data_IF_029041113085
#
_entry.id   IF_029041113085
#
_cell.length_a   1.000
_cell.length_b   1.000
_cell.length_c   1.000
_cell.angle_alpha   90.00
_cell.angle_beta   90.00
_cell.angle_gamma   90.00
#
_symmetry.space_group_name_H-M   'P 1'
#
loop_
_entity.id
_entity.type
_entity.pdbx_description
1 polymer ?
#
# COMPACT_ATOMS: atom_id res chain seq x y z
N UNK A 1 3.78 22.42 -9.95
CA UNK A 1 2.94 22.41 -8.78
C UNK A 1 4.23 22.22 -7.59
N UNK A 2 4.79 21.27 -7.65
CA UNK A 2 5.74 20.62 -6.28
C UNK A 2 7.16 21.68 -6.83
N UNK A 3 7.72 21.97 -7.38
CA UNK A 3 8.86 22.95 -7.57
C UNK A 3 8.46 23.91 -6.92
N UNK A 4 7.66 24.59 -7.84
CA UNK A 4 7.23 25.77 -7.54
C UNK A 4 7.02 26.37 -5.75
N UNK A 5 6.46 25.10 -5.12
CA UNK A 5 6.42 25.05 -4.10
C UNK A 5 7.62 24.94 -3.28
N UNK A 6 8.66 24.05 -3.75
CA UNK A 6 9.72 23.87 -3.28
C UNK A 6 10.29 25.14 -2.95
N UNK A 7 10.17 25.89 -4.19
CA UNK A 7 10.90 27.11 -4.54
C UNK A 7 10.55 27.91 -3.74
N UNK A 8 9.62 28.29 -3.29
CA UNK A 8 8.31 29.04 -2.56
C UNK A 8 8.48 28.68 -0.53
N UNK A 9 8.92 27.42 -0.74
CA UNK A 9 9.02 27.52 1.16
C UNK A 9 9.86 28.08 2.16
N UNK A 10 10.76 28.98 1.55
CA UNK A 10 11.46 29.93 2.71
C UNK A 10 10.43 31.34 2.67
N UNK A 11 9.74 31.73 1.90
CA UNK A 11 8.22 32.04 1.93
C UNK A 11 7.36 32.14 2.82
N UNK A 12 6.93 30.60 3.04
CA UNK A 12 5.84 30.58 3.61
C UNK A 12 5.43 31.27 5.04
N UNK A 13 4.43 31.44 5.50
CA UNK A 13 4.32 31.25 7.03
C UNK A 13 3.98 30.27 7.44
N UNK A 14 4.54 29.09 8.36
CA UNK A 14 4.39 28.12 8.45
C UNK A 14 3.28 27.69 9.55
N UNK A 15 3.05 29.43 10.44
CA UNK A 15 2.13 28.95 11.27
C UNK A 15 0.62 28.93 10.58
N UNK A 16 0.24 29.99 9.45
CA UNK A 16 -0.74 30.20 8.64
C UNK A 16 -0.99 28.70 7.83
N UNK A 17 -0.90 27.69 8.77
CA UNK A 17 -2.07 26.50 7.77
C UNK A 17 -3.09 26.55 8.12
N UNK A 18 -4.01 26.14 6.72
CA UNK A 18 -5.68 26.13 7.59
C UNK A 18 -5.71 24.06 7.11
N UNK A 19 -6.55 23.54 7.79
CA UNK A 19 -7.22 22.40 7.77
C UNK A 19 -8.09 22.27 6.97
N UNK A 20 -8.71 20.97 6.82
CA UNK A 20 -9.65 21.08 5.30
C UNK A 20 -10.97 21.57 6.42
N UNK A 21 -11.57 22.92 5.44
CA UNK A 21 -12.71 23.48 5.45
C UNK A 21 -13.90 23.03 4.70
N UNK A 22 -13.76 22.25 3.35
CA UNK A 22 -14.56 21.83 2.81
C UNK A 22 -15.57 20.95 3.54
N UNK A 23 -16.86 22.08 2.53
CA UNK A 23 -18.08 21.78 2.84
C UNK A 23 -18.43 19.56 2.75
N UNK A 24 -17.83 19.71 1.86
CA UNK A 24 -17.58 18.01 1.72
C UNK A 24 -17.59 17.44 3.59
N UNK A 25 -16.65 18.00 4.15
CA UNK A 25 -16.72 17.75 5.61
C UNK A 25 -17.86 17.09 6.45
N UNK A 26 -19.14 17.92 5.89
CA UNK A 26 -19.82 17.39 6.20
C UNK A 26 -20.72 16.14 6.11
N UNK A 27 -20.28 15.60 4.68
CA UNK A 27 -21.12 14.36 4.18
C UNK A 27 -20.51 13.22 5.55
N UNK A 28 -22.06 12.31 5.85
CA UNK A 28 -21.94 11.44 6.87
C UNK A 28 -20.68 10.62 6.51
N UNK A 29 -20.70 10.01 5.05
CA UNK A 29 -19.35 8.77 4.95
C UNK A 29 -18.02 9.60 5.29
N UNK A 30 -17.80 10.54 5.26
CA UNK A 30 -16.78 11.42 5.06
C UNK A 30 -16.16 11.54 6.98
N UNK A 31 -17.44 11.83 7.66
CA UNK A 31 -17.37 12.02 9.42
C UNK A 31 -17.19 10.20 9.43
N UNK A 32 -17.80 9.17 9.32
CA UNK A 32 -17.34 7.53 9.43
C UNK A 32 -15.96 7.33 9.36
N UNK A 33 -15.77 7.66 7.73
CA UNK A 33 -14.35 7.63 7.61
C UNK A 33 -13.18 8.21 8.74
N UNK A 34 -12.87 9.44 8.88
CA UNK A 34 -12.29 9.96 9.88
C UNK A 34 -12.40 9.79 11.23
N UNK A 35 -13.46 8.95 11.39
CA UNK A 35 -14.24 8.12 13.03
C UNK A 35 -12.62 7.42 13.18
N UNK A 36 -12.95 6.21 12.10
CA UNK A 36 -11.92 5.37 12.28
C UNK A 36 -10.35 5.85 12.11
N UNK A 37 -10.13 6.40 10.81
CA UNK A 37 -8.85 6.80 10.60
C UNK A 37 -8.07 7.88 11.69
N UNK A 38 -8.71 8.40 12.25
CA UNK A 38 -8.00 9.67 13.15
C UNK A 38 -7.23 8.77 14.89
N UNK A 39 -8.15 7.94 15.16
CA UNK A 39 -7.39 6.81 16.23
C UNK A 39 -6.37 5.96 15.66
N UNK A 40 -6.54 5.77 14.49
CA UNK A 40 -5.94 4.65 13.42
C UNK A 40 -4.31 5.38 13.74
N UNK A 41 -4.38 6.79 13.07
CA UNK A 41 -3.45 7.34 12.72
C UNK A 41 -2.66 7.58 13.91
N UNK A 42 -3.89 8.10 14.88
CA UNK A 42 -2.77 8.63 16.34
C UNK A 42 -2.17 7.14 16.68
N UNK A 43 -2.66 6.38 16.85
CA UNK A 43 -1.94 4.68 17.25
C UNK A 43 -0.71 4.53 16.40
N UNK A 44 -0.10 4.91 15.76
CA UNK A 44 1.29 5.18 15.29
C UNK A 44 2.31 6.10 15.68
N UNK A 45 1.37 7.15 16.62
CA UNK A 45 2.97 8.27 17.08
C UNK A 45 2.83 8.01 18.51
N UNK A 46 2.22 6.93 19.14
CA UNK A 46 1.95 6.57 20.40
C UNK A 46 3.02 5.53 20.37
N UNK A 47 3.86 5.89 22.01
CA UNK A 47 5.09 5.21 22.00
C UNK A 47 4.47 3.59 22.21
N UNK A 48 3.47 3.52 22.32
CA UNK A 48 3.34 1.79 22.43
C UNK A 48 3.16 1.06 21.21
N UNK A 49 3.03 1.95 20.18
CA UNK A 49 3.54 0.94 18.68
C UNK A 49 4.80 1.53 17.89
N UNK A 50 5.72 1.31 18.53
CA UNK A 50 7.05 1.93 17.99
C UNK A 50 7.57 1.18 17.01
N UNK A 51 6.65 0.56 16.03
CA UNK A 51 7.47 0.27 14.62
C UNK A 51 6.72 1.30 13.49
N UNK A 52 7.69 2.33 13.41
CA UNK A 52 7.06 3.19 12.31
C UNK A 52 8.60 2.90 11.60
N UNK A 53 8.36 2.03 10.27
CA UNK A 53 9.77 1.57 9.92
C UNK A 53 10.73 3.05 8.97
N UNK A 54 10.22 4.01 9.20
CA UNK A 54 11.45 5.21 8.64
C UNK A 54 9.98 6.77 9.40
N UNK A 55 11.36 7.63 9.17
CA UNK A 55 10.99 8.77 9.79
C UNK A 55 9.86 9.44 8.71
N UNK A 56 10.04 9.45 7.85
CA UNK A 56 9.02 9.61 6.59
C UNK A 56 7.57 9.23 6.33
N UNK A 57 7.12 8.50 7.39
CA UNK A 57 6.16 7.72 7.88
C UNK A 57 5.46 8.67 8.91
N UNK A 58 6.09 9.23 9.45
CA UNK A 58 5.77 10.68 10.42
C UNK A 58 5.34 11.32 10.04
N UNK A 59 6.49 11.73 8.81
CA UNK A 59 6.54 12.83 8.39
C UNK A 59 5.10 12.88 6.84
N UNK A 60 4.33 11.83 6.85
CA UNK A 60 2.91 11.68 6.31
C UNK A 60 1.96 11.30 7.26
N UNK A 61 1.91 11.21 8.65
CA UNK A 61 1.08 11.08 9.16
C UNK A 61 0.59 12.38 9.41
N UNK A 62 1.38 13.37 10.68
CA UNK A 62 1.61 14.66 10.85
C UNK A 62 0.75 15.53 10.11
N UNK A 63 1.02 15.95 8.78
CA UNK A 63 0.48 16.40 7.92
C UNK A 63 -1.11 16.11 7.57
N UNK A 64 -1.35 15.12 7.32
CA UNK A 64 -2.73 14.26 7.53
C UNK A 64 -3.59 14.64 8.37
N UNK A 65 -3.13 14.35 9.57
CA UNK A 65 -3.62 14.18 11.01
C UNK A 65 -4.04 15.76 11.21
N UNK A 66 -3.15 16.79 10.30
CA UNK A 66 -3.58 18.50 10.17
C UNK A 66 -4.72 18.94 9.72
N UNK A 67 -4.66 18.01 8.31
CA UNK A 67 -5.85 18.17 7.22
C UNK A 67 -7.16 17.89 7.36
N UNK A 68 -7.09 17.18 8.74
CA UNK A 68 -8.02 16.03 9.59
C UNK A 68 -8.51 17.19 10.44
N UNK A 69 -8.11 18.36 10.81
CA UNK A 69 -8.42 19.25 11.60
C UNK A 69 -7.88 18.27 13.23
N UNK A 70 -7.31 17.48 13.54
CA UNK A 70 -6.60 17.23 14.39
C UNK A 70 -4.69 16.69 14.63
N UNK A 71 -4.47 18.00 14.64
CA UNK A 71 -3.06 18.09 14.72
C UNK A 71 -2.35 17.12 16.35
N UNK A 72 -1.23 16.70 15.55
CA UNK A 72 -0.46 16.07 16.80
C UNK A 72 0.29 17.12 17.16
N UNK A 73 0.88 17.12 18.23
CA UNK A 73 2.33 17.98 19.20
C UNK A 73 3.54 16.68 19.34
N UNK A 74 4.18 17.24 18.79
CA UNK A 74 5.57 16.39 19.55
C UNK A 74 5.76 15.97 20.94
N UNK A 75 5.64 14.74 21.94
CA UNK A 75 5.25 13.89 23.07
C UNK A 75 5.93 14.96 23.64
N UNK A 76 6.63 15.97 23.97
CA UNK A 76 7.16 16.75 24.97
C UNK A 76 7.39 18.07 25.61
N UNK A 77 6.61 18.79 24.75
CA UNK A 77 5.95 20.06 25.15
C UNK A 77 4.76 20.58 25.24
N UNK A 78 3.60 20.94 25.75
CA UNK A 78 2.52 21.14 25.86
C UNK A 78 2.36 22.48 25.21
N UNK A 79 3.63 23.05 24.57
CA UNK A 79 3.34 24.34 23.65
C UNK A 79 3.75 24.47 22.52
N UNK A 80 4.52 22.48 22.61
CA UNK A 80 5.16 22.68 20.64
C UNK A 80 4.19 22.47 19.91
N UNK A 81 4.12 23.28 19.02
CA UNK A 81 3.21 23.31 17.53
C UNK A 81 4.08 22.30 16.50
N UNK A 82 3.45 21.57 16.02
CA UNK A 82 3.87 20.79 14.99
C UNK A 82 4.89 21.41 13.59
N UNK A 83 6.42 21.14 13.43
CA UNK A 83 6.92 21.97 13.30
C UNK A 83 7.28 21.24 11.70
N UNK A 84 6.54 21.99 10.29
CA UNK A 84 7.10 21.29 9.03
C UNK A 84 7.80 21.12 8.85
N UNK A 85 8.68 19.73 8.46
CA UNK A 85 10.08 19.46 7.64
C UNK A 85 9.75 20.54 6.16
N UNK A 86 11.08 21.23 5.73
CA UNK A 86 11.20 21.25 4.58
C UNK A 86 10.74 20.30 3.47
N UNK A 87 10.27 20.69 2.53
CA UNK A 87 10.09 19.70 1.55
C UNK A 87 10.88 19.33 0.65
N UNK A 88 11.06 17.49 0.74
CA UNK A 88 12.06 16.65 0.71
C UNK A 88 12.65 16.29 -1.37
N UNK A 89 13.62 16.28 -1.33
CA UNK A 89 13.59 16.06 -2.93
C UNK A 89 12.73 15.50 -3.59
N UNK A 90 12.21 15.67 -4.60
CA UNK A 90 11.08 15.06 -5.48
C UNK A 90 11.83 14.28 -6.36
N UNK A 91 11.38 13.20 -6.67
CA UNK A 91 11.59 12.13 -7.95
C UNK A 91 10.08 11.17 -7.97
N UNK A 92 10.41 10.67 -9.39
CA UNK A 92 9.15 10.71 -10.32
C UNK A 92 8.81 9.12 -9.37
N UNK A 93 9.58 8.20 -8.63
CA UNK A 93 9.23 6.73 -8.12
C UNK A 93 9.23 7.05 -6.42
N UNK A 94 9.10 8.05 -6.21
CA UNK A 94 8.60 8.49 -4.37
C UNK A 94 7.31 8.88 -4.53
N UNK A 95 6.49 7.85 -4.19
CA UNK A 95 5.24 8.23 -4.25
C UNK A 95 4.71 8.68 -2.77
N UNK A 96 5.31 8.33 -1.71
CA UNK A 96 4.95 9.09 -0.11
C UNK A 96 5.26 10.31 -0.46
N UNK A 97 6.36 11.01 -1.03
CA UNK A 97 6.84 12.23 -1.04
C UNK A 97 5.94 13.33 -1.79
N UNK A 98 4.77 12.67 -3.22
CA UNK A 98 4.16 13.34 -3.57
C UNK A 98 3.10 13.58 -2.44
N UNK A 99 2.57 12.51 -1.76
CA UNK A 99 1.33 12.65 -1.13
C UNK A 99 1.87 13.73 0.06
N UNK A 100 2.78 13.74 0.19
CA UNK A 100 3.37 14.99 1.59
C UNK A 100 3.48 16.16 1.02
N UNK A 101 3.44 16.49 -0.50
CA UNK A 101 4.11 17.49 -1.10
C UNK A 101 2.14 18.24 -1.36
N UNK A 102 1.60 17.53 -1.46
CA UNK A 102 0.05 17.76 -1.43
C UNK A 102 -0.42 18.05 0.01
N UNK A 103 -0.38 17.31 0.33
CA UNK A 103 -0.77 17.85 1.63
C UNK A 103 -0.47 18.99 2.23
N UNK A 104 0.89 19.23 2.23
CA UNK A 104 1.87 20.32 2.46
C UNK A 104 1.58 21.84 1.81
N UNK A 105 0.78 21.31 0.44
CA UNK A 105 0.84 22.50 -0.22
C UNK A 105 -1.31 22.85 0.00
N UNK A 106 -1.42 21.38 0.37
CA UNK A 106 -3.11 22.18 0.90
C UNK A 106 -2.72 22.86 1.91
N UNK A 107 -2.55 22.55 3.02
CA UNK A 107 -2.27 23.24 4.12
C UNK A 107 -2.10 24.68 4.15
N UNK A 108 -1.19 25.03 3.29
CA UNK A 108 -0.53 26.38 2.98
C UNK A 108 -0.82 26.50 1.94
N UNK A 109 -2.19 26.35 1.19
CA UNK A 109 -2.83 27.09 -0.25
C UNK A 109 -2.79 28.63 -0.17
N UNK A 110 -3.11 28.72 1.01
CA UNK A 110 -3.33 30.61 0.89
C UNK A 110 -1.69 31.24 1.19
N UNK A 111 -0.94 30.88 1.03
CA UNK A 111 0.90 31.40 1.11
C UNK A 111 1.12 30.95 -0.23
N UNK A 112 0.35 30.00 -1.05
CA UNK A 112 1.16 29.47 -2.02
C UNK A 112 -0.05 29.61 -2.55
N UNK A 113 0.29 30.38 -4.21
CA UNK A 113 -0.45 30.88 -5.71
C UNK A 113 -1.02 29.17 -6.26
N UNK A 114 -1.86 28.61 -6.16
CA UNK A 114 -2.21 28.04 -6.90
C UNK A 114 -3.79 28.34 -8.02
N UNK A 115 -3.63 27.67 -9.21
CA UNK A 115 -4.61 27.98 -10.03
C UNK A 115 -6.51 27.32 -9.72
N UNK A 116 -6.99 27.98 -9.99
CA UNK A 116 -8.74 27.33 -9.60
C UNK A 116 -8.72 26.19 -9.68
N UNK A 117 -7.73 25.31 -10.94
CA UNK A 117 -7.82 23.98 -10.80
C UNK A 117 -7.23 23.15 -10.22
N UNK A 118 -5.98 24.05 -10.11
CA UNK A 118 -4.85 23.04 -9.10
C UNK A 118 -5.60 22.87 -7.77
N UNK A 119 -6.15 23.98 -7.41
CA UNK A 119 -6.81 24.42 -5.87
C UNK A 119 -8.09 22.84 -6.20
N UNK A 120 -8.77 22.93 -6.69
CA UNK A 120 -10.08 21.96 -6.73
C UNK A 120 -9.27 20.60 -6.93
N UNK A 121 -8.21 19.95 -7.65
CA UNK A 121 -7.88 18.77 -7.94
C UNK A 121 -6.96 18.65 -6.32
N UNK A 122 -5.99 19.75 -6.09
CA UNK A 122 -5.45 19.32 -4.65
C UNK A 122 -6.48 18.91 -3.52
N UNK A 123 -7.39 19.74 -3.37
CA UNK A 123 -8.40 19.31 -2.38
C UNK A 123 -9.12 18.24 -2.58
N UNK A 124 -9.53 17.58 -3.83
CA UNK A 124 -9.72 16.28 -4.16
C UNK A 124 -9.69 15.33 -3.55
N UNK A 125 -8.45 15.36 -4.51
CA UNK A 125 -6.98 14.27 -3.91
C UNK A 125 -6.66 14.54 -2.06
N UNK A 126 -6.39 15.46 -1.65
CA UNK A 126 -6.15 15.78 -0.31
C UNK A 126 -7.61 14.70 0.78
N UNK A 127 -8.43 14.84 0.17
CA UNK A 127 -10.06 14.01 0.68
C UNK A 127 -9.38 12.80 0.57
N UNK A 128 -9.13 12.14 -0.59
CA UNK A 128 -8.95 11.01 -0.53
C UNK A 128 -7.63 10.34 -0.08
N UNK A 129 -6.77 11.14 -0.13
CA UNK A 129 -5.39 10.73 0.45
C UNK A 129 -5.41 10.79 2.05
N UNK A 130 -6.38 11.53 2.73
CA UNK A 130 -6.36 11.41 4.26
C UNK A 130 -7.45 10.35 4.76
N UNK A 131 -8.32 10.40 4.34
CA UNK A 131 -9.29 9.29 4.79
C UNK A 131 -9.32 8.42 4.02
N UNK A 132 -8.59 7.52 2.84
CA UNK A 132 -8.64 6.25 2.37
C UNK A 132 -6.99 5.69 2.24
N UNK A 133 -6.46 6.57 1.37
CA UNK A 133 -4.88 5.84 0.68
C UNK A 133 -4.14 5.84 2.12
N UNK A 134 -3.84 6.90 3.38
CA UNK A 134 -2.36 6.99 4.17
C UNK A 134 -2.42 6.11 4.99
N UNK A 135 -4.18 6.00 5.60
CA UNK A 135 -4.04 4.74 6.37
C UNK A 135 -3.81 2.97 5.45
N UNK A 136 -3.97 3.05 4.51
CA UNK A 136 -3.46 1.82 3.69
C UNK A 136 -2.33 1.92 3.26
N UNK A 137 -1.46 2.80 3.18
CA UNK A 137 0.06 2.72 3.36
C UNK A 137 0.99 2.53 3.98
N UNK A 138 0.24 3.64 5.61
CA UNK A 138 1.02 2.96 6.29
C UNK A 138 1.36 1.60 7.23
N UNK A 139 -0.14 0.98 6.66
CA UNK A 139 -0.33 -0.86 7.23
C UNK A 139 0.40 -1.34 6.65
N UNK A 140 0.66 -1.19 5.22
CA UNK A 140 1.04 -2.35 4.14
C UNK A 140 2.50 -2.45 4.71
N UNK A 141 3.29 -1.90 5.36
CA UNK A 141 5.22 -3.05 5.55
C UNK A 141 3.88 -4.28 6.92
N UNK A 142 2.92 -4.09 7.21
CA UNK A 142 2.55 -5.47 8.13
C UNK A 142 2.01 -6.59 7.08
N UNK A 143 2.89 -7.42 6.97
CA UNK A 143 2.98 -8.58 6.35
C UNK A 143 1.44 -10.02 6.49
N UNK A 144 1.64 -10.23 7.86
CA UNK A 144 0.31 -10.79 7.65
C UNK A 144 -1.41 -10.35 7.72
N UNK A 145 -1.32 -8.77 7.82
CA UNK A 145 -2.25 -7.74 7.63
C UNK A 145 -2.43 -7.56 5.80
N UNK A 146 -1.81 -8.05 5.08
CA UNK A 146 -1.56 -7.61 4.24
C UNK A 146 -2.84 -8.23 2.95
N UNK A 147 -3.09 -9.12 3.04
CA UNK A 147 -4.45 -9.43 2.84
C UNK A 147 -5.56 -8.67 2.89
N UNK A 148 -5.76 -8.60 3.80
CA UNK A 148 -7.07 -8.42 4.85
C UNK A 148 -6.99 -6.80 4.65
N UNK A 149 -5.63 -6.25 4.30
CA UNK A 149 -5.84 -4.75 4.13
C UNK A 149 -6.06 -4.75 2.58
N UNK A 150 -5.58 -5.11 2.05
CA UNK A 150 -6.08 -5.27 0.73
C UNK A 150 -7.74 -5.10 0.32
N UNK A 151 -8.29 -5.90 0.50
CA UNK A 151 -9.96 -6.28 0.62
C UNK A 151 -10.45 -5.45 1.24
N UNK A 152 -9.97 -4.42 2.81
CA UNK A 152 -10.51 -3.48 3.29
C UNK A 152 -10.35 -2.26 2.34
N UNK A 153 -9.05 -1.96 1.43
CA UNK A 153 -8.77 -1.29 0.44
C UNK A 153 -9.71 -0.81 -0.16
N UNK A 154 -9.98 -2.13 -1.18
CA UNK A 154 -10.81 -1.98 -2.02
C UNK A 154 -11.92 -1.64 -2.05
N UNK A 155 -13.35 -2.07 -0.56
CA UNK A 155 -14.22 -2.11 -0.07
C UNK A 155 -14.31 -0.32 0.28
N UNK A 156 -13.29 0.52 1.26
CA UNK A 156 -12.91 1.58 1.54
C UNK A 156 -13.47 2.61 0.05
N UNK A 157 -12.10 2.17 -0.99
CA UNK A 157 -12.54 2.90 -2.14
C UNK A 157 -13.65 2.82 -2.65
N UNK A 158 -14.83 1.85 -2.88
CA UNK A 158 -15.67 1.42 -3.61
C UNK A 158 -16.84 2.61 -2.35
N UNK A 159 -16.68 2.72 -1.47
CA UNK A 159 -17.71 3.63 -0.50
C UNK A 159 -17.37 4.74 -0.97
N UNK A 160 -16.17 5.29 -0.95
CA UNK A 160 -15.85 6.52 -1.34
C UNK A 160 -16.14 6.97 -3.22
N UNK A 161 -16.56 6.09 -3.71
CA UNK A 161 -17.17 6.02 -4.95
C UNK A 161 -18.68 7.21 -4.93
N UNK A 162 -19.53 7.47 -3.65
CA UNK A 162 -20.49 8.26 -3.82
C UNK A 162 -20.11 9.68 -3.55
N UNK A 163 -18.46 9.34 -3.11
CA UNK A 163 -18.16 11.06 -3.02
C UNK A 163 -17.56 12.03 -4.40
N UNK A 164 -16.86 10.73 -5.05
CA UNK A 164 -15.60 10.80 -6.01
C UNK A 164 -15.79 9.70 -6.98
N UNK A 165 -16.62 8.98 -7.95
CA UNK A 165 -16.56 8.23 -8.69
C UNK A 165 -15.16 8.18 -9.74
N UNK A 166 -15.01 9.36 -10.00
CA UNK A 166 -14.13 9.67 -10.77
C UNK A 166 -12.57 9.14 -10.14
N UNK A 167 -12.26 9.59 -9.04
CA UNK A 167 -10.96 9.17 -8.25
C UNK A 167 -11.08 8.15 -7.65
N UNK A 168 -12.01 7.55 -7.51
CA UNK A 168 -12.48 5.91 -6.74
C UNK A 168 -12.59 5.27 -7.99
N UNK A 169 -12.91 5.28 -9.20
CA UNK A 169 -12.52 4.09 -10.64
C UNK A 169 -10.79 4.26 -11.14
N UNK A 170 -10.22 5.58 -10.67
CA UNK A 170 -8.82 5.69 -10.89
C UNK A 170 -7.87 5.20 -9.77
N UNK A 171 -8.51 5.11 -8.88
CA UNK A 171 -7.88 3.97 -7.42
C UNK A 171 -7.63 2.61 -7.95
N UNK A 172 -9.28 2.48 -8.44
CA UNK A 172 -9.97 1.13 -8.31
C UNK A 172 -8.84 0.40 -9.61
N UNK A 173 -8.91 1.01 -10.86
CA UNK A 173 -8.25 0.42 -11.56
C UNK A 173 -6.70 0.29 -11.55
N UNK A 174 -5.72 1.60 -10.79
CA UNK A 174 -4.78 1.09 -10.67
C UNK A 174 -4.42 0.33 -8.85
N UNK A 175 -5.17 -0.01 -8.14
CA UNK A 175 -4.98 -0.83 -7.33
C UNK A 175 -5.10 -2.79 -7.81
N UNK A 176 -5.70 -2.64 -9.02
CA UNK A 176 -5.85 -3.83 -9.68
C UNK A 176 -4.48 -4.26 -10.01
N UNK A 177 -3.50 -3.55 -10.23
CA UNK A 177 -2.39 -4.04 -10.69
C UNK A 177 -1.36 -4.86 -9.06
N UNK A 178 -2.04 -4.40 -7.86
CA UNK A 178 -1.48 -4.46 -7.03
C UNK A 178 -1.87 -5.30 -5.91
N UNK A 179 -3.26 -6.23 -6.27
CA UNK A 179 -3.51 -7.16 -5.30
C UNK A 179 -3.06 -8.19 -5.54
N UNK A 180 -1.43 -8.59 -5.50
CA UNK A 180 -0.87 -9.60 -5.53
C UNK A 180 -1.10 -10.81 -4.06
N UNK A 181 -1.77 -9.69 -3.07
CA UNK A 181 -1.40 -10.53 -1.29
C UNK A 181 -2.96 -11.48 -1.71
N UNK A 182 -4.05 -10.98 -2.34
CA UNK A 182 -5.43 -11.80 -2.48
C UNK A 182 -4.96 -13.14 -3.77
N UNK A 183 -3.53 -13.38 -4.41
CA UNK A 183 -3.14 -15.06 -4.95
C UNK A 183 -3.17 -15.79 -3.92
N UNK A 184 -3.52 -16.72 -4.20
CA UNK A 184 -3.44 -18.25 -3.44
C UNK A 184 -1.74 -18.56 -2.90
N UNK A 185 -0.79 -17.85 -3.41
CA UNK A 185 0.62 -18.16 -2.53
C UNK A 185 0.86 -17.25 -1.57
N UNK A 186 -0.31 -16.02 -1.54
CA UNK A 186 0.08 -15.07 -0.33
C UNK A 186 -1.08 -14.75 0.29
N UNK A 187 -2.33 -15.48 0.21
CA UNK A 187 -3.70 -14.96 0.87
C UNK A 187 -3.45 -15.54 2.40
N UNK A 188 -2.83 -16.66 2.36
CA UNK A 188 -2.01 -17.45 4.09
C UNK A 188 -1.88 -16.50 5.20
N UNK A 189 -0.66 -15.40 4.46
CA UNK A 189 -0.26 -14.83 5.78
C UNK A 189 -1.53 -14.03 6.12
N UNK A 190 -2.70 -13.76 6.05
CA UNK A 190 -3.96 -13.45 7.07
C UNK A 190 -4.38 -14.14 8.15
N UNK A 191 -3.38 -16.09 7.97
CA UNK A 191 -3.65 -16.58 9.24
C UNK A 191 -3.07 -16.16 10.38
N UNK A 192 -2.17 -15.26 10.47
CA UNK A 192 -1.45 -14.54 11.03
C UNK A 192 -2.13 -13.14 11.53
N UNK A 193 -2.92 -12.91 10.98
CA UNK A 193 -3.40 -11.60 11.47
C UNK A 193 -4.09 -11.28 12.44
N UNK A 194 -4.25 -10.16 13.43
CA UNK A 194 -5.09 -9.75 14.41
C UNK A 194 -6.23 -9.12 13.89
N UNK A 195 -6.26 -8.93 12.51
CA UNK A 195 -7.54 -8.13 12.11
C UNK A 195 -8.60 -8.89 11.48
N UNK A 196 -7.60 -10.41 11.09
CA UNK A 196 -9.05 -11.57 10.88
C UNK A 196 -9.76 -12.28 11.90
N UNK A 197 -10.83 -12.12 11.92
CA UNK A 197 -11.66 -13.24 12.95
C UNK A 197 -11.68 -14.30 13.41
N UNK A 198 -11.47 -15.30 14.16
CA UNK A 198 -11.11 -16.44 14.65
C UNK A 198 -11.49 -16.95 13.52
N UNK A 199 -12.97 -16.74 13.71
CA UNK A 199 -14.01 -17.30 12.53
C UNK A 199 -13.73 -17.67 11.33
N UNK A 200 -13.00 -16.33 10.63
CA UNK A 200 -12.76 -16.59 9.21
C UNK A 200 -11.17 -16.96 9.62
N UNK A 201 -10.66 -17.10 10.33
CA UNK A 201 -9.00 -18.47 10.62
C UNK A 201 -9.69 -19.76 10.11
N UNK A 202 -10.43 -20.00 11.48
CA UNK A 202 -11.04 -21.42 10.86
C UNK A 202 -11.74 -21.61 9.64
N UNK A 203 -12.48 -20.91 8.62
CA UNK A 203 -12.79 -21.47 7.82
C UNK A 203 -11.71 -21.29 6.23
N UNK A 204 -10.32 -20.32 6.87
CA UNK A 204 -9.52 -20.93 5.81
C UNK A 204 -8.90 -21.74 5.90
N UNK A 205 -8.36 -22.34 7.22
CA UNK A 205 -7.76 -23.67 7.78
C UNK A 205 -8.79 -24.64 6.66
N UNK A 206 -10.07 -24.58 7.35
CA UNK A 206 -11.36 -25.88 6.68
C UNK A 206 -11.16 -25.57 4.80
N UNK A 207 -10.75 -24.64 4.07
CA UNK A 207 -10.86 -24.46 3.12
C UNK A 207 -9.68 -24.75 2.73
N UNK A 208 -8.02 -24.85 3.18
CA UNK A 208 -6.95 -25.26 2.93
C UNK A 208 -6.80 -26.86 2.88
N UNK A 209 -7.83 -27.67 3.87
CA UNK A 209 -7.92 -28.76 4.08
C UNK A 209 -8.66 -29.15 2.72
N UNK A 210 -9.77 -28.83 2.28
CA UNK A 210 -10.42 -29.02 1.68
C UNK A 210 -10.14 -29.10 -0.07
N UNK A 211 -9.26 -27.54 -0.14
CA UNK A 211 -8.56 -27.64 -1.40
C UNK A 211 -7.45 -28.98 -1.62
N UNK A 212 -7.00 -29.58 -1.00
CA UNK A 212 -5.97 -30.58 -0.40
C UNK A 212 -4.28 -29.74 -0.64
N UNK A 213 -3.33 -30.43 -1.65
CA UNK A 213 -2.54 -29.97 -2.01
C UNK A 213 -1.87 -30.16 -3.11
N UNK A 214 -1.35 -29.48 -3.79
CA UNK A 214 -0.87 -29.08 -5.25
C UNK A 214 0.10 -28.29 -5.62
N UNK A 215 1.23 -29.38 -5.60
CA UNK A 215 2.83 -28.77 -5.92
C UNK A 215 3.20 -28.37 -7.13
N UNK A 216 2.33 -28.57 -8.15
CA UNK A 216 2.44 -28.49 -9.78
C UNK A 216 1.95 -27.09 -10.25
N UNK A 217 1.63 -26.10 -9.11
CA UNK A 217 1.49 -25.14 -10.07
C UNK A 217 2.89 -24.02 -10.04
N UNK A 218 3.59 -23.81 -10.89
CA UNK A 218 4.59 -22.66 -11.30
C UNK A 218 4.14 -21.32 -11.48
N UNK A 219 4.10 -20.60 -10.84
CA UNK A 219 4.67 -19.18 -11.19
C UNK A 219 2.80 -18.34 -9.89
N UNK A 220 3.27 -17.20 -9.77
CA UNK A 220 2.62 -16.18 -9.26
C UNK A 220 1.04 -16.13 -9.70
N UNK A 221 0.15 -16.57 -9.56
CA UNK A 221 -1.50 -16.60 -10.02
C UNK A 221 -1.92 -15.29 -9.26
N UNK A 222 -1.49 -14.47 -10.38
CA UNK A 222 -2.47 -13.00 -9.98
C UNK A 222 -4.28 -13.17 -9.66
N UNK A 223 -4.82 -12.98 -9.17
CA UNK A 223 -6.17 -13.28 -8.78
C UNK A 223 -7.20 -13.12 -10.62
N UNK A 224 -7.71 -14.27 -10.83
CA UNK A 224 -8.29 -14.30 -12.24
C UNK A 224 -9.38 -13.27 -11.85
N UNK A 225 -9.78 -13.49 -10.83
CA UNK A 225 -11.19 -12.71 -10.10
C UNK A 225 -11.33 -11.60 -11.17
N UNK A 226 -13.02 -10.83 -11.28
CA UNK A 226 -13.01 -9.44 -11.62
C UNK A 226 -13.11 -8.60 -10.20
N UNK A 227 -12.06 -7.41 -10.15
CA UNK A 227 -12.19 -6.58 -9.18
C UNK A 227 -13.08 -6.19 -8.27
N UNK A 228 -14.42 -6.65 -8.88
CA UNK A 228 -15.89 -6.24 -8.48
C UNK A 228 -16.27 -8.06 -8.00
N UNK A 229 -15.71 -9.18 -8.76
CA UNK A 229 -15.87 -10.17 -7.35
C UNK A 229 -15.49 -9.70 -6.27
N UNK A 230 -14.02 -9.39 -6.65
CA UNK A 230 -13.08 -9.24 -5.18
C UNK A 230 -13.65 -8.10 -4.00
N UNK A 231 -14.18 -7.46 -4.27
CA UNK A 231 -14.88 -6.26 -3.55
C UNK A 231 -16.18 -7.26 -2.43
N UNK A 232 -16.48 -8.22 -3.10
CA UNK A 232 -17.35 -9.18 -2.37
C UNK A 232 -16.91 -10.30 -1.66
N UNK A 233 -15.70 -10.54 -1.78
CA UNK A 233 -14.99 -11.94 -1.54
C UNK A 233 -14.36 -12.44 -0.04
N UNK A 234 -14.82 -12.98 0.61
CA UNK A 234 -14.34 -13.25 2.14
C UNK A 234 -12.55 -14.07 1.57
N UNK A 235 -11.90 -13.95 2.99
CA UNK A 235 -10.25 -14.57 2.44
C UNK A 235 -9.72 -15.84 1.98
N UNK A 236 -11.41 -16.66 2.91
CA UNK A 236 -11.06 -18.16 2.68
C UNK A 236 -11.70 -18.85 1.40
N UNK A 237 -12.36 -17.66 0.22
CA UNK A 237 -13.09 -18.33 -0.94
C UNK A 237 -11.43 -18.09 -1.90
N UNK A 238 -10.82 -17.58 -1.52
CA UNK A 238 -9.33 -17.24 -2.07
C UNK A 238 -7.97 -18.68 -2.24
N UNK A 239 -8.82 -19.12 -1.41
CA UNK A 239 -7.82 -20.37 -1.06
C UNK A 239 -7.76 -21.60 -2.16
N UNK A 240 -6.76 -21.95 -2.41
CA UNK A 240 -6.52 -23.14 -3.34
C UNK A 240 -5.51 -24.21 -2.73
N UNK A 241 -5.67 -25.09 -3.53
CA UNK A 241 -4.03 -26.24 -3.27
C UNK A 241 -2.78 -25.50 -3.44
N UNK A 242 -2.51 -24.87 -4.62
CA UNK A 242 -1.32 -24.01 -4.10
C UNK A 242 -0.96 -23.31 -2.70
N UNK A 243 -2.15 -22.72 -2.15
CA UNK A 243 -1.67 -22.21 -0.53
C UNK A 243 -1.86 -23.20 0.40
N UNK A 244 -2.04 -24.10 0.10
CA UNK A 244 -1.68 -25.48 1.11
C UNK A 244 -0.19 -25.56 1.38
N UNK A 245 0.36 -25.99 -0.34
CA UNK A 245 1.65 -25.83 -0.54
C UNK A 245 2.28 -25.28 -0.26
N UNK A 246 2.19 -23.43 -0.25
CA UNK A 246 3.05 -22.37 -0.02
C UNK A 246 3.26 -22.53 1.80
N UNK A 247 1.87 -22.85 2.25
CA UNK A 247 1.88 -22.68 3.60
C UNK A 247 3.40 -24.32 4.13
N UNK A 248 3.45 -25.15 3.39
CA UNK A 248 4.38 -26.05 3.74
C UNK A 248 5.09 -26.17 3.54
N UNK A 249 5.61 -25.23 2.92
CA UNK A 249 7.06 -24.31 2.44
C UNK A 249 7.87 -23.96 3.46
N UNK A 250 7.38 -23.68 4.38
CA UNK A 250 7.41 -22.58 5.10
C UNK A 250 7.44 -23.25 6.73
N UNK A 251 7.05 -24.59 6.67
CA UNK A 251 6.98 -25.61 7.56
C UNK A 251 5.87 -25.50 8.45
N UNK A 252 4.56 -25.05 7.86
CA UNK A 252 3.82 -24.95 8.34
C UNK A 252 2.71 -26.59 7.86
N UNK A 253 2.10 -27.18 8.45
CA UNK A 253 0.89 -27.91 8.20
C UNK A 253 -0.75 -27.91 8.93
N UNK A 254 -0.79 -27.09 7.85
CA UNK A 254 -2.66 -26.83 7.95
C UNK A 254 -3.32 -27.60 9.04
N UNK A 255 -3.60 -28.70 8.49
CA UNK A 255 -3.97 -30.22 9.20
C UNK A 255 -4.07 -30.20 10.35
N UNK A 256 -2.51 -29.67 11.52
CA UNK A 256 -1.71 -29.71 12.53
C UNK A 256 -2.84 -28.53 13.14
N UNK A 257 -3.29 -27.58 12.92
CA UNK A 257 -4.45 -26.59 12.97
C UNK A 257 -5.81 -26.65 13.46
N UNK A 258 -6.58 -28.03 12.63
CA UNK A 258 -7.56 -28.40 12.64
C UNK A 258 -8.07 -28.76 14.15
N UNK A 259 -9.55 -28.51 14.06
CA UNK A 259 -10.05 -28.22 15.17
C UNK A 259 -9.49 -27.90 16.88
N UNK A 260 -8.19 -26.95 16.55
CA UNK A 260 -7.77 -26.16 17.60
C UNK A 260 -8.30 -25.01 16.94
N UNK A 261 -8.73 -24.59 18.18
CA UNK A 261 -9.36 -22.86 18.57
C UNK A 261 -8.21 -21.82 18.24
N UNK A 262 -8.19 -21.09 17.16
CA UNK A 262 -7.10 -19.71 16.67
C UNK A 262 -6.78 -18.83 17.73
N UNK A 263 -7.25 -19.10 19.12
CA UNK A 263 -6.75 -18.35 20.62
C UNK A 263 -5.35 -19.61 20.90
N UNK A 264 -5.77 -20.59 20.58
CA UNK A 264 -4.85 -21.56 21.02
C UNK A 264 -3.59 -21.67 19.96
N UNK A 265 -3.81 -21.08 18.83
CA UNK A 265 -2.74 -21.39 17.64
C UNK A 265 -1.40 -20.95 18.30
N UNK A 266 -1.21 -20.06 19.28
CA UNK A 266 0.00 -19.67 19.91
C UNK A 266 1.03 -20.33 20.52
N UNK A 267 0.09 -21.59 20.98
CA UNK A 267 0.58 -22.69 21.57
C UNK A 267 1.19 -24.20 20.82
N UNK A 268 0.70 -24.01 19.50
CA UNK A 268 1.10 -25.11 18.25
C UNK A 268 2.18 -24.26 18.24
N UNK A 269 3.66 -25.45 18.22
CA UNK A 269 5.08 -25.38 17.55
C UNK A 269 5.01 -24.86 16.53
N UNK A 270 4.40 -25.76 15.56
CA UNK A 270 4.67 -25.22 14.27
C UNK A 270 3.87 -24.27 14.01
N UNK A 271 3.01 -23.22 14.22
CA UNK A 271 2.40 -22.17 14.13
C UNK A 271 2.83 -21.11 14.90
N UNK A 272 3.85 -21.51 16.07
CA UNK A 272 4.80 -20.66 16.25
C UNK A 272 6.24 -20.62 15.37
N UNK A 273 6.71 -21.94 14.90
CA UNK A 273 7.75 -21.76 13.99
C UNK A 273 7.44 -20.46 12.32
N UNK A 274 6.49 -20.98 11.79
CA UNK A 274 5.36 -20.31 10.45
C UNK A 274 5.47 -18.77 11.29
N UNK A 275 5.01 -18.57 12.33
CA UNK A 275 4.39 -17.08 12.47
C UNK A 275 6.53 -16.22 13.02
N UNK A 276 6.95 -16.83 12.78
CA UNK A 276 8.51 -16.26 13.16
C UNK A 276 8.99 -16.08 11.74
N UNK A 277 8.90 -17.29 10.62
CA UNK A 277 8.85 -16.67 9.50
C UNK A 277 8.56 -15.86 9.02
N UNK A 278 7.17 -15.29 8.83
CA UNK A 278 6.13 -14.33 8.78
C UNK A 278 6.75 -12.76 9.27
N UNK A 279 6.96 -13.00 10.70
CA UNK A 279 7.53 -11.77 10.81
C UNK A 279 8.84 -11.65 10.12
N UNK A 280 9.82 -12.19 9.94
CA UNK A 280 11.07 -12.25 9.00
C UNK A 280 10.90 -11.75 7.77
N UNK A 281 9.64 -11.83 7.24
CA UNK A 281 9.40 -11.54 5.70
C UNK A 281 9.35 -10.06 5.40
N UNK A 282 10.13 -9.87 4.75
CA UNK A 282 10.33 -8.19 4.45
C UNK A 282 9.07 -8.38 3.05
N UNK A 283 8.45 -7.41 3.62
CA UNK A 283 7.33 -6.80 2.90
C UNK A 283 8.11 -5.21 1.74
N UNK A 284 8.01 -5.61 1.11
CA UNK A 284 8.44 -4.00 0.62
C UNK A 284 7.12 -3.77 -0.57
N UNK A 285 6.31 -2.95 0.02
CA UNK A 285 5.40 -2.35 -0.40
C UNK A 285 6.08 -1.51 -2.12
N UNK A 286 6.79 -0.71 -1.52
CA UNK A 286 7.34 -0.18 -2.68
C UNK A 286 7.83 -0.83 -4.26
N UNK A 287 6.84 -1.40 -4.82
CA UNK A 287 7.61 -2.04 -5.83
C UNK A 287 8.38 -1.61 -6.88
N UNK A 288 8.25 -0.43 -6.77
CA UNK A 288 9.17 0.79 -7.68
C UNK A 288 10.52 0.77 -7.15
N UNK A 289 10.89 1.25 -5.80
CA UNK A 289 11.74 0.70 -4.96
C UNK A 289 12.64 -0.44 -5.07
N UNK A 290 11.57 -1.42 -5.70
CA UNK A 290 12.16 -3.24 -5.22
C UNK A 290 12.32 -2.86 -6.89
N UNK A 291 11.55 -2.58 -7.65
CA UNK A 291 12.20 -2.19 -9.13
C UNK A 291 13.47 -1.72 -9.38
N UNK A 292 13.50 -0.48 -8.94
CA UNK A 292 14.69 0.63 -8.88
C UNK A 292 16.17 -0.14 -8.42
N UNK A 293 15.83 -0.64 -7.26
CA UNK A 293 16.59 -1.82 -6.90
C UNK A 293 17.50 -2.96 -7.11
N UNK A 294 16.53 -3.20 -8.15
CA UNK A 294 16.71 -4.23 -9.02
C UNK A 294 17.39 -3.92 -10.51
N UNK A 295 16.97 -2.96 -10.64
CA UNK A 295 17.49 -2.15 -12.20
C UNK A 295 18.75 -1.84 -11.52
N UNK A 296 18.66 -0.76 -10.62
CA UNK A 296 20.14 -0.43 -10.36
C UNK A 296 21.18 -1.38 -10.12
N UNK A 297 20.80 -2.50 -9.29
CA UNK A 297 21.66 -3.38 -9.07
C UNK A 297 22.05 -4.70 -10.69
N UNK A 298 21.19 -4.80 -11.08
CA UNK A 298 21.41 -5.58 -12.83
C UNK A 298 22.30 -4.19 -13.25
N UNK A 299 21.61 -3.55 -13.56
CA UNK A 299 22.31 -2.22 -14.49
C UNK A 299 23.84 -2.05 -14.30
N UNK A 300 24.31 -1.97 -13.31
CA UNK A 300 25.38 -2.05 -12.43
C UNK A 300 26.17 -3.39 -12.96
N UNK A 301 25.44 -4.49 -13.09
CA UNK A 301 26.57 -5.42 -13.80
C UNK A 301 26.78 -5.12 -14.95
N UNK A 302 26.04 -4.87 -15.81
CA UNK A 302 26.04 -4.48 -17.03
C UNK A 302 27.08 -3.20 -17.13
N UNK A 303 26.37 -2.11 -16.89
CA UNK A 303 27.74 -0.69 -17.11
C UNK A 303 27.85 0.25 -15.86
N UNK A 304 28.36 0.69 -15.43
CA UNK A 304 28.76 1.75 -14.78
C UNK A 304 28.76 2.93 -14.97
N UNK A 305 28.55 3.34 -16.22
CA UNK A 305 28.18 4.44 -16.93
C UNK A 305 26.81 5.09 -17.08
N UNK A 306 26.52 6.43 -16.66
CA UNK A 306 25.02 6.69 -16.40
C UNK A 306 24.19 7.02 -17.85
N UNK A 307 24.87 7.56 -18.72
CA UNK A 307 24.83 7.77 -20.69
C UNK A 307 24.01 6.30 -20.63
N UNK A 308 25.45 5.37 -20.97
CA UNK A 308 24.98 3.94 -21.12
C UNK A 308 23.53 3.61 -20.23
N UNK A 309 23.55 3.72 -19.22
CA UNK A 309 22.02 3.03 -18.35
C UNK A 309 21.00 3.60 -18.94
N UNK A 310 20.99 5.28 -18.87
CA UNK A 310 19.95 5.93 -19.90
C UNK A 310 19.58 5.11 -21.05
N UNK A 311 20.34 4.60 -21.77
CA UNK A 311 20.14 4.09 -23.43
C UNK A 311 19.42 2.60 -23.17
N UNK A 312 19.77 2.15 -22.06
CA UNK A 312 20.20 0.65 -21.60
C UNK A 312 17.91 0.60 -21.45
N UNK A 313 17.97 1.94 -20.21
CA UNK A 313 16.28 1.96 -20.14
C UNK A 313 15.47 2.13 -21.40
N UNK A 314 15.79 2.77 -22.17
CA UNK A 314 15.19 3.17 -23.77
C UNK A 314 14.95 1.72 -24.29
N UNK A 315 16.10 1.21 -24.47
CA UNK A 315 16.08 -0.45 -25.69
C UNK A 315 14.60 -1.16 -24.71
N UNK A 316 15.04 -1.02 -23.59
CA UNK A 316 13.91 -1.79 -22.92
C UNK A 316 12.62 -1.64 -22.58
N UNK A 317 12.26 -0.26 -22.68
CA UNK A 317 10.86 0.67 -22.66
C UNK A 317 10.24 -0.15 -24.30
N UNK A 318 10.97 0.61 -25.57
CA UNK A 318 10.91 -0.09 -27.03
C UNK A 318 10.51 -1.26 -27.22
N UNK A 319 11.80 -2.67 -26.36
CA UNK A 319 11.21 -3.92 -26.05
C UNK A 319 9.98 -4.39 -25.49
N UNK A 320 9.50 -3.66 -24.36
CA UNK A 320 8.42 -4.11 -24.52
C UNK A 320 7.02 -3.59 -25.11
N UNK A 321 7.42 -2.60 -25.52
CA UNK A 321 6.39 -2.17 -26.39
C UNK A 321 6.34 -2.99 -27.90
N UNK A 322 7.25 -3.12 -28.61
CA UNK A 322 6.71 -4.05 -29.12
C UNK A 322 6.91 -6.01 -28.81
N UNK A 323 7.11 -5.89 -27.83
CA UNK A 323 7.49 -7.63 -27.86
C UNK A 323 6.07 -7.91 -26.43
N UNK A 324 4.99 -8.28 -26.48
CA UNK A 324 3.81 -7.85 -26.17
C UNK A 324 3.99 -9.41 -24.28
N UNK A 325 4.80 -10.11 -24.50
CA UNK A 325 4.83 -10.93 -23.45
C UNK A 325 6.39 -11.97 -24.22
N UNK A 326 6.50 -12.41 -22.74
CA UNK A 326 8.09 -13.06 -22.31
C UNK A 326 7.79 -14.70 -22.63
N UNK A 327 7.02 -15.13 -23.95
CA UNK A 327 7.00 -16.48 -23.76
C UNK A 327 7.54 -16.76 -24.99
N UNK A 328 8.31 -17.95 -25.14
CA UNK A 328 9.08 -18.62 -26.03
C UNK A 328 8.89 -18.26 -27.58
N UNK A 329 7.39 -18.04 -27.75
CA UNK A 329 7.44 -18.01 -29.24
C UNK A 329 7.40 -16.64 -29.37
N UNK A 330 6.32 -15.40 -28.77
CA UNK A 330 6.89 -14.18 -28.73
C UNK A 330 8.49 -13.59 -28.65
N UNK A 331 9.39 -14.06 -28.04
CA UNK A 331 10.75 -14.12 -28.06
C UNK A 331 11.39 -14.60 -29.28
N UNK A 332 10.88 -16.17 -29.89
CA UNK A 332 11.79 -16.10 -31.35
C UNK A 332 11.21 -15.64 -32.20
N UNK A 333 9.67 -15.08 -32.31
CA UNK A 333 9.13 -14.22 -33.46
C UNK A 333 9.88 -12.74 -33.57
N UNK A 334 9.82 -12.10 -32.53
CA UNK A 334 10.93 -10.56 -31.55
C UNK A 334 12.04 -11.01 -32.89
N UNK A 335 12.87 -12.33 -32.67
CA UNK A 335 14.51 -12.73 -32.82
C UNK A 335 14.57 -12.37 -34.56
N UNK A 336 13.02 -12.92 -34.89
CA UNK A 336 13.52 -13.12 -36.61
C UNK A 336 13.12 -11.88 -37.09
N UNK A 337 12.46 -11.02 -36.78
CA UNK A 337 12.15 -9.60 -37.17
C UNK A 337 13.41 -8.40 -37.44
N UNK A 338 14.24 -9.13 -36.18
CA UNK A 338 15.52 -8.17 -36.28
C UNK A 338 16.72 -8.46 -36.80
N UNK A 339 16.54 -9.65 -37.42
CA UNK A 339 17.46 -10.00 -38.79
C UNK A 339 17.29 -9.47 -40.25
#
# INVERSE_FOLDING_TARGET
MFERFRACWPKINHANYKPLDDTSMSHPMLQMLRSDVVPFLKSFLSSERSYIPREDYKEMIQPCLTVLGCPVNDHDQANSHYCFRVPGAYHMARWMAKVIYCLKIFLFRDEFKLTVSETKNLTEFCVFATHIYVSAWISCPMQSDAPINDLQLLARIDQYSEINKKIATAATKKLQNHLWYLGPELVWLALFSNKVANTEKKMLVEAMIAAGLDASVRGIKFPPANVEQLKRTQLHELISSTTTAALLSIGLIVALLNGIDPENWSDCPHFQQAANVVKCLKVVNDTAECSIALMTSFNKSITKSEAEMQKLIQVVKDNRERIPDSSKASLASAKMATK
#
